data_IF_900815156411
#
_entry.id   IF_900815156411
#
_cell.length_a   1.000
_cell.length_b   1.000
_cell.length_c   1.000
_cell.angle_alpha   90.00
_cell.angle_beta   90.00
_cell.angle_gamma   90.00
#
_symmetry.space_group_name_H-M   'P 1'
#
loop_
_entity.id
_entity.type
_entity.pdbx_description
1 polymer ?
#
# COMPACT_ATOMS: atom_id res chain seq x y z
N UNK A 1 10.26 7.01 -34.80
CA UNK A 1 11.12 6.02 -34.16
C UNK A 1 11.56 6.21 -32.97
N UNK A 2 10.42 5.61 -31.65
CA UNK A 2 10.87 5.66 -30.12
C UNK A 2 11.98 4.74 -29.19
N UNK A 3 12.41 5.29 -28.31
CA UNK A 3 13.49 4.57 -27.69
C UNK A 3 12.81 3.73 -26.47
N UNK A 4 11.17 3.56 -27.02
CA UNK A 4 10.84 2.74 -25.85
C UNK A 4 9.51 1.99 -26.13
N UNK A 5 9.66 0.52 -26.19
CA UNK A 5 8.24 -0.10 -26.93
C UNK A 5 6.94 -0.40 -25.34
N UNK A 6 6.22 0.23 -25.77
CA UNK A 6 4.86 0.20 -24.83
C UNK A 6 3.74 -0.63 -25.05
N UNK A 7 3.60 -1.78 -23.94
CA UNK A 7 2.82 -2.47 -24.33
C UNK A 7 0.91 -2.04 -23.00
N UNK A 8 0.07 -2.47 -23.57
CA UNK A 8 -1.00 -2.88 -22.28
C UNK A 8 -0.29 -4.31 -21.79
N UNK A 9 -0.60 -4.25 -20.46
CA UNK A 9 -1.14 -5.49 -19.40
C UNK A 9 -2.14 -5.35 -19.01
N UNK A 10 -3.20 -6.47 -19.14
CA UNK A 10 -4.05 -6.85 -19.04
C UNK A 10 -3.76 -8.38 -17.59
N UNK A 11 -4.13 -7.91 -16.86
CA UNK A 11 -4.51 -9.10 -15.35
C UNK A 11 -5.00 -9.47 -14.61
N UNK A 12 -5.66 -10.31 -14.44
CA UNK A 12 -6.70 -11.32 -13.51
C UNK A 12 -6.39 -12.35 -12.66
N UNK A 13 -6.70 -11.74 -11.25
CA UNK A 13 -6.18 -12.85 -10.24
C UNK A 13 -4.97 -13.19 -9.53
N UNK A 14 -3.91 -12.46 -10.37
CA UNK A 14 -2.34 -12.27 -10.11
C UNK A 14 -1.86 -11.24 -9.56
N UNK A 15 -0.93 -11.77 -8.57
CA UNK A 15 0.00 -10.51 -7.76
C UNK A 15 0.89 -10.25 -9.20
N UNK A 16 1.24 -8.29 -8.93
CA UNK A 16 2.01 -8.09 -9.48
C UNK A 16 3.16 -8.35 -10.13
N UNK A 17 3.93 -8.57 -9.07
CA UNK A 17 5.36 -9.41 -9.20
C UNK A 17 5.52 -10.60 -9.80
N UNK A 18 4.73 -11.67 -9.82
CA UNK A 18 4.62 -12.80 -10.38
C UNK A 18 4.24 -12.48 -11.82
N UNK A 19 2.83 -11.80 -12.39
CA UNK A 19 2.89 -11.24 -13.32
C UNK A 19 4.43 -10.26 -14.26
N UNK A 20 4.60 -9.60 -13.44
CA UNK A 20 5.88 -8.42 -14.12
C UNK A 20 7.10 -9.97 -14.51
N UNK A 21 7.53 -10.90 -13.49
CA UNK A 21 8.47 -11.90 -13.61
C UNK A 21 8.43 -12.89 -14.99
N UNK A 22 7.23 -13.05 -15.10
CA UNK A 22 6.86 -14.32 -15.96
C UNK A 22 6.44 -13.55 -17.62
N UNK A 23 6.19 -12.10 -17.89
CA UNK A 23 6.07 -11.45 -18.51
C UNK A 23 8.08 -11.28 -19.06
N UNK A 24 8.67 -10.73 -17.92
CA UNK A 24 9.66 -10.28 -18.11
C UNK A 24 10.32 -11.46 -18.84
N UNK A 25 10.53 -12.87 -18.47
CA UNK A 25 11.18 -13.72 -18.86
C UNK A 25 10.41 -14.23 -20.31
N UNK A 26 9.40 -14.16 -20.53
CA UNK A 26 8.54 -14.42 -21.64
C UNK A 26 8.85 -13.37 -22.87
N UNK A 27 9.33 -12.07 -22.33
CA UNK A 27 9.99 -10.98 -23.55
C UNK A 27 11.71 -11.40 -23.74
N UNK A 28 12.40 -12.14 -22.73
CA UNK A 28 13.90 -11.82 -22.82
C UNK A 28 14.34 -10.78 -22.34
N UNK A 29 13.49 -9.75 -21.92
CA UNK A 29 13.44 -8.13 -21.17
C UNK A 29 13.03 -7.91 -20.03
N UNK A 30 13.65 -6.71 -19.43
CA UNK A 30 13.25 -6.06 -18.45
C UNK A 30 12.18 -5.43 -18.73
N UNK A 31 10.54 -5.79 -18.09
CA UNK A 31 9.46 -5.23 -18.55
C UNK A 31 9.64 -4.08 -17.21
N UNK A 32 9.34 -2.52 -17.49
CA UNK A 32 8.95 -1.95 -17.04
C UNK A 32 7.68 -1.12 -16.54
N UNK A 33 7.27 -0.68 -15.34
CA UNK A 33 5.95 -0.79 -14.79
C UNK A 33 5.42 0.64 -14.17
N UNK A 34 4.64 1.26 -14.54
CA UNK A 34 3.93 2.52 -14.35
C UNK A 34 2.96 2.27 -13.48
N UNK A 35 3.67 1.87 -12.28
CA UNK A 35 2.87 1.75 -10.89
C UNK A 35 2.64 0.60 -10.63
N UNK A 36 2.45 -0.10 -8.86
CA UNK A 36 1.58 -1.39 -8.57
C UNK A 36 0.41 -1.30 -9.03
N UNK A 37 -0.18 -2.56 -9.52
CA UNK A 37 -1.53 -3.22 -9.10
C UNK A 37 -1.87 -4.30 -8.48
N UNK A 38 -3.54 -3.85 -8.01
CA UNK A 38 -3.77 -4.99 -6.86
C UNK A 38 -3.84 -6.75 -7.21
N UNK A 39 -3.79 -7.27 -6.86
CA UNK A 39 -4.05 -8.74 -7.19
C UNK A 39 -5.48 -8.92 -7.60
N UNK A 40 -6.35 -8.60 -6.67
CA UNK A 40 -7.57 -8.83 -6.65
C UNK A 40 -8.72 -7.94 -7.39
N UNK A 41 -8.30 -7.84 -8.88
CA UNK A 41 -8.84 -6.98 -10.07
C UNK A 41 -8.53 -7.62 -10.94
N UNK A 42 -9.20 -6.97 -11.91
CA UNK A 42 -9.06 -6.99 -13.59
C UNK A 42 -8.31 -5.65 -13.17
N UNK A 43 -6.99 -5.53 -13.65
CA UNK A 43 -5.87 -4.13 -14.07
C UNK A 43 -5.31 -4.49 -15.63
N UNK A 44 -5.52 -2.78 -16.02
CA UNK A 44 -5.12 -2.60 -17.40
C UNK A 44 -3.90 -1.53 -17.10
N UNK A 45 -2.80 -1.45 -17.33
CA UNK A 45 -1.32 -1.48 -17.00
C UNK A 45 -0.62 -0.55 -18.29
N UNK A 46 0.14 0.06 -18.75
CA UNK A 46 1.15 0.48 -19.24
C UNK A 46 2.22 0.31 -18.34
N UNK A 47 2.97 -0.93 -19.84
CA UNK A 47 4.54 -0.94 -19.60
C UNK A 47 5.39 -0.69 -20.53
N UNK A 48 6.89 -0.86 -20.37
CA UNK A 48 7.51 -0.43 -21.43
C UNK A 48 8.55 -1.65 -21.27
N UNK A 49 9.52 -1.86 -22.75
CA UNK A 49 10.53 -2.50 -22.34
C UNK A 49 11.67 -1.38 -23.28
N UNK A 50 12.99 -1.20 -23.04
CA UNK A 50 13.75 -0.26 -23.69
C UNK A 50 14.14 -0.80 -24.97
N UNK A 51 13.90 -0.13 -26.14
CA UNK A 51 14.74 -0.36 -27.66
C UNK A 51 13.51 -0.77 -27.72
N UNK A 52 13.53 -1.43 -29.43
CA UNK A 52 12.27 -2.61 -30.15
C UNK A 52 11.75 -3.62 -29.36
N UNK A 53 10.36 -3.66 -29.78
CA UNK A 53 9.52 -4.59 -29.40
C UNK A 53 9.95 -6.25 -29.37
N UNK A 54 10.53 -6.86 -28.53
CA UNK A 54 10.87 -8.34 -28.91
C UNK A 54 9.93 -9.21 -29.44
N UNK A 55 8.61 -8.76 -28.84
CA UNK A 55 7.54 -9.62 -29.12
C UNK A 55 6.14 -8.68 -28.97
N UNK A 56 5.27 -8.58 -30.00
CA UNK A 56 3.92 -8.15 -29.93
C UNK A 56 2.66 -8.63 -29.11
N UNK A 57 2.88 -9.77 -28.86
CA UNK A 57 2.09 -10.04 -27.96
C UNK A 57 2.89 -11.44 -26.93
N UNK A 58 2.34 -11.51 -25.85
CA UNK A 58 2.75 -12.40 -24.32
C UNK A 58 1.32 -12.56 -23.96
N UNK A 59 1.02 -14.13 -23.77
CA UNK A 59 0.59 -14.36 -22.53
C UNK A 59 0.71 -15.25 -21.84
N UNK A 60 0.23 -15.17 -20.57
CA UNK A 60 0.57 -15.89 -18.85
C UNK A 60 -0.32 -16.13 -18.40
N UNK A 61 -0.35 -17.01 -17.41
CA UNK A 61 -1.24 -17.45 -16.12
C UNK A 61 -2.29 -16.27 -15.77
N UNK A 62 -2.80 -16.02 -15.97
CA UNK A 62 -3.32 -14.78 -15.42
C UNK A 62 -3.22 -12.81 -16.27
N UNK A 63 -2.55 -12.85 -17.45
CA UNK A 63 -1.71 -12.01 -17.86
C UNK A 63 -1.61 -12.15 -19.67
N UNK A 64 -2.14 -10.85 -20.04
CA UNK A 64 -2.17 -11.06 -21.26
C UNK A 64 -1.00 -9.80 -21.59
N UNK A 65 -0.34 -9.37 -22.44
CA UNK A 65 0.21 -8.48 -22.67
C UNK A 65 0.67 -8.09 -24.20
N UNK A 66 -0.20 -7.16 -24.65
CA UNK A 66 -0.10 -6.72 -25.96
C UNK A 66 0.35 -5.36 -26.06
N UNK A 67 1.31 -5.15 -27.44
CA UNK A 67 1.97 -4.29 -27.40
C UNK A 67 1.25 -3.21 -28.25
N UNK A 68 1.58 -1.75 -27.74
CA UNK A 68 0.97 -0.54 -27.99
C UNK A 68 1.19 -0.17 -29.35
N UNK A 69 2.77 0.22 -29.43
CA UNK A 69 3.53 1.09 -30.33
C UNK A 69 4.90 1.48 -29.57
N UNK A 70 5.54 1.94 -30.39
CA UNK A 70 6.97 3.06 -30.29
C UNK A 70 6.61 4.13 -29.27
N UNK A 71 7.67 4.47 -28.21
CA UNK A 71 7.39 5.68 -27.62
C UNK A 71 8.65 6.66 -27.61
N UNK A 72 8.74 7.72 -27.67
CA UNK A 72 9.93 8.47 -27.13
C UNK A 72 10.19 9.34 -26.01
N UNK A 73 11.01 8.87 -25.17
CA UNK A 73 11.31 9.95 -23.95
C UNK A 73 10.43 9.19 -22.74
N UNK A 74 10.17 9.86 -21.63
CA UNK A 74 9.76 9.40 -20.38
C UNK A 74 8.15 9.31 -20.61
N UNK A 75 7.83 8.10 -19.96
CA UNK A 75 6.32 7.59 -19.35
C UNK A 75 5.70 8.55 -18.52
N UNK A 76 4.73 9.21 -18.21
CA UNK A 76 4.28 9.39 -16.94
C UNK A 76 3.30 8.88 -16.50
N UNK A 77 3.54 8.60 -15.20
CA UNK A 77 1.89 7.80 -14.25
C UNK A 77 1.22 8.90 -13.82
N UNK A 78 -0.02 9.65 -14.34
CA UNK A 78 -0.67 10.72 -13.95
C UNK A 78 -1.78 10.44 -12.97
N UNK A 79 -2.09 9.04 -12.99
CA UNK A 79 -3.39 8.21 -11.99
C UNK A 79 -3.77 7.00 -12.26
N UNK A 80 -4.92 6.86 -12.07
CA UNK A 80 -5.41 5.98 -12.29
C UNK A 80 -7.08 6.08 -12.00
N UNK A 81 -7.43 5.15 -13.33
CA UNK A 81 -9.17 4.90 -13.18
C UNK A 81 -9.62 3.85 -12.09
N UNK A 82 -10.56 4.17 -11.57
CA UNK A 82 -11.52 2.63 -11.13
C UNK A 82 -12.86 2.38 -11.63
N UNK A 83 -13.75 1.23 -11.45
CA UNK A 83 -14.20 0.78 -11.43
C UNK A 83 -14.96 0.03 -10.09
N UNK A 84 -15.45 0.21 -9.65
CA UNK A 84 -16.08 -0.85 -8.62
C UNK A 84 -16.96 -1.23 -8.42
N UNK A 85 -17.60 -2.65 -8.42
CA UNK A 85 -18.91 -3.07 -8.14
C UNK A 85 -19.03 -2.75 -6.72
N UNK A 86 -20.22 -1.69 -5.89
CA UNK A 86 -20.23 -2.01 -4.52
C UNK A 86 -21.84 -2.99 -4.11
N UNK A 87 -21.69 -4.43 -3.98
CA UNK A 87 -23.13 -5.32 -3.78
C UNK A 87 -23.62 -4.79 -2.35
N UNK A 88 -24.70 -5.00 -2.90
CA UNK A 88 -25.70 -4.52 -1.52
C UNK A 88 -25.87 -2.87 -1.21
N UNK A 89 -25.06 -2.01 -2.00
CA UNK A 89 -25.29 -0.39 -1.69
C UNK A 89 -26.77 -0.21 -1.95
N UNK A 90 -27.12 0.94 -1.05
CA UNK A 90 -28.17 1.53 -1.57
C UNK A 90 -27.82 2.53 -2.97
N UNK A 91 -28.61 2.16 -4.20
CA UNK A 91 -27.60 3.10 -5.11
C UNK A 91 -28.28 4.64 -5.48
N UNK A 92 -29.75 4.96 -4.32
CA UNK A 92 -30.04 6.09 -4.53
C UNK A 92 -29.27 7.31 -3.88
N UNK A 93 -28.46 6.42 -2.40
CA UNK A 93 -27.75 7.68 -1.66
C UNK A 93 -26.30 7.26 -2.23
N UNK A 94 -25.90 6.13 -2.84
CA UNK A 94 -24.35 6.39 -4.12
C UNK A 94 -24.49 7.53 -4.61
N UNK A 95 -25.45 7.55 -5.47
CA UNK A 95 -25.79 8.83 -6.49
C UNK A 95 -25.58 10.01 -5.82
N UNK A 96 -26.42 10.55 -4.39
CA UNK A 96 -26.23 11.84 -4.11
C UNK A 96 -24.86 12.15 -3.32
N UNK A 97 -24.54 10.81 -2.84
CA UNK A 97 -23.01 11.22 -2.11
C UNK A 97 -21.89 11.43 -3.47
N UNK A 98 -22.05 10.79 -4.83
CA UNK A 98 -20.91 10.99 -5.68
C UNK A 98 -21.44 12.17 -6.31
N UNK A 99 -22.77 12.65 -6.37
CA UNK A 99 -22.46 13.79 -6.74
C UNK A 99 -22.22 15.11 -6.24
N UNK A 100 -22.48 14.83 -4.93
CA UNK A 100 -21.81 15.95 -4.02
C UNK A 100 -20.22 16.12 -3.95
N UNK A 101 -19.62 14.72 -4.30
CA UNK A 101 -18.39 14.09 -3.96
C UNK A 101 -17.75 15.08 -5.71
N UNK A 102 -18.38 14.72 -6.60
CA UNK A 102 -18.68 15.36 -8.18
C UNK A 102 -18.43 16.61 -7.93
N UNK A 103 -19.06 17.69 -6.76
CA UNK A 103 -19.37 18.66 -6.66
C UNK A 103 -18.37 19.55 -6.23
N UNK A 104 -17.76 18.95 -5.41
CA UNK A 104 -16.33 19.75 -4.06
C UNK A 104 -14.97 18.91 -5.20
N UNK A 105 -15.25 18.42 -6.42
CA UNK A 105 -13.83 17.81 -7.25
C UNK A 105 -12.48 17.26 -6.70
N UNK A 106 -12.79 16.98 -5.39
CA UNK A 106 -11.54 16.37 -4.39
C UNK A 106 -12.68 15.52 -3.14
N UNK A 107 -11.08 14.80 -2.44
CA UNK A 107 -11.18 14.58 -1.48
C UNK A 107 -10.27 14.66 -0.64
N UNK A 108 -10.27 14.18 0.93
CA UNK A 108 -9.16 14.11 1.47
C UNK A 108 -7.69 13.07 0.94
N UNK A 109 -6.50 13.38 1.27
CA UNK A 109 -5.98 12.56 0.32
C UNK A 109 -5.19 11.97 1.67
N UNK A 110 -5.39 11.10 2.08
CA UNK A 110 -5.98 9.89 3.59
C UNK A 110 -4.91 8.77 3.15
N UNK A 111 -3.72 8.17 3.58
CA UNK A 111 -3.03 7.16 2.96
C UNK A 111 -4.62 5.55 3.75
N UNK A 112 -4.83 5.25 2.54
CA UNK A 112 -6.06 4.05 2.74
C UNK A 112 -5.24 2.94 3.33
N UNK A 113 -6.04 2.36 3.83
CA UNK A 113 -5.61 0.72 4.56
C UNK A 113 -4.70 0.06 4.01
N UNK A 114 -4.80 -0.26 2.74
CA UNK A 114 -3.99 -0.87 1.99
C UNK A 114 -1.87 -0.97 2.02
N UNK A 115 -1.88 0.66 2.78
CA UNK A 115 -0.56 1.06 3.05
C UNK A 115 -0.42 0.61 4.64
N UNK A 116 -0.96 -0.28 5.36
CA UNK A 116 -0.73 -0.34 6.48
C UNK A 116 -0.94 -1.88 6.83
N UNK A 117 -1.90 -2.73 5.88
CA UNK A 117 -1.82 -3.87 5.83
C UNK A 117 -3.64 -4.30 5.63
N UNK A 118 -3.96 -4.84 5.02
CA UNK A 118 -5.07 -5.01 4.36
C UNK A 118 -5.78 -5.95 5.61
N UNK A 119 -5.42 -7.11 5.68
CA UNK A 119 -5.87 -8.38 6.88
C UNK A 119 -5.24 -7.94 8.05
N UNK A 120 -3.92 -7.43 8.16
CA UNK A 120 -3.15 -7.10 9.42
C UNK A 120 -2.58 -5.73 9.17
N UNK A 121 -3.15 -4.92 9.47
CA UNK A 121 -3.10 -3.47 9.56
C UNK A 121 -1.97 -3.33 10.21
N UNK A 122 -0.83 -3.33 10.57
CA UNK A 122 -0.16 -3.41 11.66
C UNK A 122 1.58 -2.53 11.24
N UNK A 123 1.62 -2.39 9.68
CA UNK A 123 3.19 -2.62 9.49
C UNK A 123 3.35 -0.91 9.87
N UNK A 124 2.15 0.13 10.12
CA UNK A 124 3.01 1.61 10.80
C UNK A 124 3.34 1.34 12.15
N UNK A 125 3.10 0.03 13.23
CA UNK A 125 3.00 -0.31 14.54
C UNK A 125 4.63 -1.02 14.48
N UNK A 126 5.01 -1.47 13.31
CA UNK A 126 5.71 -2.09 13.63
C UNK A 126 7.03 -0.89 12.84
N UNK A 127 6.94 0.10 11.83
CA UNK A 127 7.44 0.93 11.89
C UNK A 127 7.70 2.44 13.30
N UNK A 128 6.65 2.17 14.00
CA UNK A 128 6.93 3.17 14.73
C UNK A 128 7.85 1.99 16.13
N UNK A 129 7.79 0.67 16.43
CA UNK A 129 8.65 0.05 17.20
C UNK A 129 10.29 -0.01 16.58
N UNK A 130 10.53 0.55 15.45
CA UNK A 130 12.02 0.73 14.73
C UNK A 130 11.89 1.59 14.70
N UNK A 131 11.06 2.72 14.79
CA UNK A 131 11.34 4.32 14.65
C UNK A 131 12.09 4.61 16.13
N UNK A 132 11.17 4.14 17.26
CA UNK A 132 11.78 3.92 18.76
C UNK A 132 13.02 3.24 19.40
N UNK A 133 13.12 2.53 18.53
CA UNK A 133 14.68 1.41 18.61
C UNK A 133 14.42 0.72 19.00
N UNK A 134 12.96 -0.03 19.62
CA UNK A 134 12.38 -1.17 20.32
C UNK A 134 12.26 -2.16 19.21
N UNK A 135 13.19 -2.67 19.08
CA UNK A 135 13.46 -3.63 17.66
C UNK A 135 12.92 -5.29 17.66
N UNK A 136 12.86 -5.04 19.30
CA UNK A 136 12.29 -6.92 19.96
C UNK A 136 10.43 -6.45 19.54
N UNK A 137 9.78 -5.79 20.11
CA UNK A 137 8.83 -5.05 19.84
C UNK A 137 8.69 -5.27 18.26
N UNK A 138 9.27 -4.58 17.16
CA UNK A 138 8.80 -4.83 16.08
C UNK A 138 8.95 -6.27 15.14
N UNK A 139 9.84 -7.45 15.94
CA UNK A 139 9.71 -8.29 15.84
C UNK A 139 8.71 -8.76 16.51
N UNK A 140 7.98 -9.01 17.44
CA UNK A 140 6.59 -9.09 17.90
C UNK A 140 5.36 -9.08 17.32
N UNK A 141 5.56 -7.97 16.87
CA UNK A 141 4.52 -6.69 15.89
C UNK A 141 4.28 -7.53 14.52
N UNK A 142 5.32 -8.35 14.08
CA UNK A 142 5.73 -8.84 12.55
C UNK A 142 5.08 -10.66 13.33
N UNK A 143 5.29 -10.54 13.73
CA UNK A 143 5.53 -12.84 13.71
C UNK A 143 3.99 -12.87 15.07
N UNK A 144 3.77 -12.13 16.20
CA UNK A 144 2.70 -13.06 17.36
C UNK A 144 1.97 -11.88 17.33
N UNK A 145 0.98 -11.94 17.96
CA UNK A 145 -0.22 -10.81 17.99
C UNK A 145 -1.04 -11.50 16.68
N UNK A 146 -2.15 -12.82 16.89
CA UNK A 146 -2.93 -12.87 15.91
C UNK A 146 -4.26 -12.02 15.82
N UNK A 147 -4.58 -11.81 14.40
CA UNK A 147 -5.80 -10.41 14.27
C UNK A 147 -6.81 -11.07 13.83
N UNK A 148 -7.97 -10.61 14.95
CA UNK A 148 -9.45 -11.72 14.02
C UNK A 148 -9.41 -11.87 12.85
N UNK A 149 -9.03 -11.09 11.88
CA UNK A 149 -9.32 -11.41 10.22
C UNK A 149 -8.42 -12.15 9.37
N UNK A 150 -7.50 -12.86 10.56
CA UNK A 150 -6.39 -13.78 9.89
C UNK A 150 -7.12 -15.22 9.82
N UNK A 151 -6.67 -15.92 8.85
CA UNK A 151 -7.17 -17.32 8.78
C UNK A 151 -6.45 -17.89 10.08
N UNK A 152 -7.14 -19.14 10.75
CA UNK A 152 -6.77 -19.85 11.71
C UNK A 152 -5.73 -20.50 11.92
N UNK A 153 -4.98 -21.18 10.45
CA UNK A 153 -3.81 -21.39 10.39
C UNK A 153 -2.71 -19.98 10.77
N UNK A 154 -2.90 -18.70 10.62
CA UNK A 154 -2.20 -17.54 11.11
C UNK A 154 -2.18 -17.34 12.32
N UNK A 155 -3.15 -17.39 13.07
CA UNK A 155 -3.56 -17.01 13.87
C UNK A 155 -2.61 -18.16 15.40
N UNK A 156 -2.94 -19.45 15.07
CA UNK A 156 -2.20 -20.95 15.59
C UNK A 156 -0.49 -20.88 15.31
N UNK A 157 -0.43 -20.28 14.53
CA UNK A 157 1.67 -19.86 14.64
C UNK A 157 1.53 -18.87 15.54
N UNK A 158 1.11 -17.38 15.19
CA UNK A 158 1.11 -16.26 15.97
C UNK A 158 0.75 -16.67 17.88
N UNK A 159 -0.16 -17.44 18.25
CA UNK A 159 -0.46 -17.89 19.44
C UNK A 159 0.66 -18.38 19.89
N UNK A 160 1.39 -19.52 19.25
CA UNK A 160 3.02 -20.46 19.45
C UNK A 160 3.75 -19.43 19.22
N UNK A 161 4.27 -18.22 18.63
CA UNK A 161 5.03 -17.27 19.11
C UNK A 161 4.62 -16.45 20.44
N UNK A 162 3.49 -16.01 20.57
CA UNK A 162 3.30 -15.28 21.75
C UNK A 162 3.38 -16.10 23.53
N UNK A 163 3.48 -17.73 22.83
CA UNK A 163 3.62 -18.24 24.14
C UNK A 163 5.11 -18.72 24.40
N UNK A 164 6.01 -17.96 23.29
CA UNK A 164 7.28 -18.87 23.78
C UNK A 164 7.77 -19.81 23.26
N UNK A 165 6.72 -20.44 22.31
CA UNK A 165 7.28 -21.69 21.28
C UNK A 165 7.68 -21.21 20.24
N UNK A 166 8.58 -20.71 19.91
CA UNK A 166 9.08 -19.85 18.45
C UNK A 166 9.48 -21.05 17.77
N UNK A 167 9.61 -21.83 17.86
CA UNK A 167 9.89 -23.41 17.01
C UNK A 167 9.02 -23.86 16.77
N UNK A 168 7.86 -24.19 17.22
CA UNK A 168 6.46 -24.62 17.27
C UNK A 168 5.60 -23.59 16.12
N UNK A 169 5.95 -22.22 16.03
CA UNK A 169 5.61 -21.29 15.70
C UNK A 169 5.81 -21.52 14.33
N UNK A 170 7.09 -21.63 13.83
CA UNK A 170 8.13 -21.85 12.63
C UNK A 170 7.43 -22.76 11.99
N UNK A 171 7.59 -24.42 12.81
CA UNK A 171 7.12 -25.86 12.41
C UNK A 171 5.29 -25.78 11.91
N UNK A 172 4.60 -24.70 12.42
CA UNK A 172 3.18 -24.32 12.46
C UNK A 172 3.08 -23.54 11.25
N UNK A 173 3.84 -22.62 10.67
CA UNK A 173 3.81 -21.76 9.55
C UNK A 173 3.31 -22.09 8.14
N UNK A 174 2.28 -21.74 7.82
CA UNK A 174 1.84 -22.29 6.25
C UNK A 174 2.72 -22.00 5.30
N UNK A 175 3.05 -22.73 4.61
CA UNK A 175 4.36 -22.54 3.63
C UNK A 175 4.57 -21.65 2.76
N UNK A 176 3.13 -21.08 2.10
CA UNK A 176 3.07 -20.31 1.24
C UNK A 176 2.01 -18.62 1.99
N UNK A 177 2.80 -17.46 1.13
CA UNK A 177 2.06 -16.26 1.90
C UNK A 177 2.67 -15.61 3.35
N UNK A 178 3.43 -16.44 4.04
CA UNK A 178 4.29 -16.12 5.24
C UNK A 178 5.49 -15.59 5.39
N UNK A 179 6.37 -15.78 3.80
CA UNK A 179 7.54 -15.46 3.35
C UNK A 179 8.38 -14.64 4.39
N UNK A 180 7.60 -13.43 4.46
CA UNK A 180 8.58 -12.59 5.71
C UNK A 180 8.78 -13.16 6.69
N UNK A 181 7.43 -13.49 7.58
CA UNK A 181 7.15 -13.75 8.31
C UNK A 181 8.81 -15.60 8.66
N UNK A 182 8.14 -16.29 8.33
CA UNK A 182 9.03 -17.35 8.74
C UNK A 182 10.75 -16.98 8.40
N UNK A 183 11.06 -15.99 7.44
CA UNK A 183 12.48 -15.71 7.37
C UNK A 183 12.93 -14.60 8.34
N UNK A 184 12.26 -13.81 9.16
CA UNK A 184 12.37 -12.91 9.94
C UNK A 184 12.33 -13.75 11.41
N UNK A 185 11.87 -15.36 11.61
CA UNK A 185 11.56 -15.74 12.38
C UNK A 185 12.47 -16.70 12.59
N UNK A 186 12.97 -17.26 11.80
CA UNK A 186 14.06 -18.32 11.67
C UNK A 186 15.56 -17.50 11.85
N UNK A 187 15.67 -16.49 11.07
CA UNK A 187 16.99 -15.46 11.63
C UNK A 187 16.95 -15.22 12.88
N UNK A 188 15.80 -14.92 13.54
CA UNK A 188 15.68 -14.72 14.99
C UNK A 188 15.99 -16.14 15.75
N UNK A 189 15.51 -17.18 15.43
CA UNK A 189 15.85 -18.09 16.40
C UNK A 189 17.53 -18.71 16.04
N UNK A 190 17.87 -18.39 15.17
CA UNK A 190 19.70 -18.89 14.44
C UNK A 190 19.82 -17.84 15.66
N UNK A 191 19.77 -16.36 15.51
CA UNK A 191 20.40 -15.60 16.32
C UNK A 191 20.67 -14.67 17.40
N UNK A 192 18.91 -14.60 17.78
CA UNK A 192 18.71 -14.15 19.01
C UNK A 192 18.38 -12.54 19.08
N UNK A 193 19.12 -12.30 17.49
CA UNK A 193 19.14 -10.76 17.44
C UNK A 193 18.26 -10.23 16.69
N UNK A 194 17.02 -9.16 17.43
CA UNK A 194 16.10 -8.54 16.53
C UNK A 194 16.81 -8.00 15.02
N UNK A 195 17.74 -7.13 15.45
CA UNK A 195 17.91 -6.19 14.12
C UNK A 195 18.46 -7.00 13.34
N UNK A 196 19.41 -8.22 12.98
CA UNK A 196 19.72 -9.62 11.87
C UNK A 196 18.27 -10.11 11.36
N UNK A 197 17.23 -10.19 12.32
CA UNK A 197 15.84 -10.58 11.90
C UNK A 197 15.33 -9.53 11.33
N UNK A 198 15.00 -8.21 11.38
CA UNK A 198 14.64 -7.70 10.48
C UNK A 198 14.88 -7.52 8.88
N UNK A 199 16.75 -7.02 9.07
CA UNK A 199 16.85 -7.39 7.77
C UNK A 199 17.10 -8.35 7.21
N UNK A 200 16.54 -9.53 7.55
CA UNK A 200 16.59 -10.85 6.72
C UNK A 200 15.38 -10.64 6.03
N UNK A 201 14.13 -9.91 6.31
CA UNK A 201 12.49 -9.13 5.82
C UNK A 201 13.15 -9.37 4.04
N UNK A 202 11.94 -9.98 3.46
CA UNK A 202 12.42 -9.37 2.23
C UNK A 202 11.70 -7.98 2.05
N UNK A 203 11.15 -7.46 2.96
CA UNK A 203 10.56 -5.62 3.14
C UNK A 203 11.82 -5.34 3.86
N UNK A 204 12.51 -4.29 3.36
CA UNK A 204 13.29 -3.33 4.13
C UNK A 204 12.48 -2.79 5.59
N UNK A 205 13.71 -2.40 6.37
CA UNK A 205 12.89 -1.98 7.19
C UNK A 205 12.36 -0.36 6.77
N UNK A 206 12.69 0.33 6.46
CA UNK A 206 12.43 1.70 5.64
C UNK A 206 11.09 1.43 5.62
N UNK A 207 10.14 0.43 4.92
CA UNK A 207 9.52 0.12 4.12
C UNK A 207 7.95 0.31 5.33
N UNK A 208 8.25 -0.12 7.01
CA UNK A 208 7.74 0.15 7.69
C UNK A 208 7.53 1.34 8.58
N UNK A 209 9.16 2.02 8.56
CA UNK A 209 8.90 3.56 8.78
C UNK A 209 8.61 4.74 7.85
N UNK A 210 8.43 3.97 6.84
CA UNK A 210 7.70 4.88 6.08
C UNK A 210 5.97 4.51 5.69
N UNK A 211 5.81 3.45 6.49
CA UNK A 211 4.18 3.30 6.67
C UNK A 211 3.68 3.85 8.09
N UNK A 212 4.62 3.84 9.07
CA UNK A 212 4.70 4.80 10.35
C UNK A 212 4.56 6.77 9.93
N UNK A 213 5.14 6.88 8.79
CA UNK A 213 5.10 8.35 8.48
C UNK A 213 4.09 8.19 7.68
N UNK A 214 3.69 7.75 6.96
CA UNK A 214 2.22 7.96 6.52
C UNK A 214 0.86 7.83 7.33
N UNK A 215 1.13 6.98 8.74
CA UNK A 215 0.05 7.32 9.38
C UNK A 215 0.38 8.52 10.11
N UNK A 216 1.04 8.89 10.64
CA UNK A 216 1.50 10.11 11.34
C UNK A 216 1.35 11.58 9.95
N UNK A 217 1.08 11.34 9.24
CA UNK A 217 0.66 12.12 7.75
C UNK A 217 -1.18 12.14 8.08
N UNK A 218 -1.63 11.23 8.11
CA UNK A 218 -3.16 11.03 8.73
C UNK A 218 -3.43 11.07 9.97
N UNK A 219 -2.99 11.24 10.66
CA UNK A 219 -3.18 11.91 12.19
C UNK A 219 -2.88 13.70 12.17
N UNK A 220 -2.07 14.03 11.91
CA UNK A 220 -2.07 16.11 11.11
C UNK A 220 -3.09 15.99 10.53
N UNK A 221 -3.55 15.45 8.82
CA UNK A 221 -4.50 15.72 8.39
C UNK A 221 -5.74 15.60 9.04
N UNK A 222 -5.90 14.85 10.03
CA UNK A 222 -7.13 14.41 10.86
C UNK A 222 -7.32 15.88 11.90
N UNK A 223 -5.87 15.87 12.80
CA UNK A 223 -5.78 17.14 13.66
C UNK A 223 -6.05 18.72 12.94
N UNK A 224 -5.54 18.99 11.76
CA UNK A 224 -6.23 20.21 11.00
C UNK A 224 -7.48 19.89 10.56
N UNK A 225 -8.01 18.98 10.05
CA UNK A 225 -9.64 19.13 9.92
C UNK A 225 -10.19 19.50 11.03
N UNK A 226 -9.98 18.86 12.58
CA UNK A 226 -10.69 19.51 13.31
C UNK A 226 -10.52 21.34 13.71
N UNK A 227 -9.51 21.61 13.47
CA UNK A 227 -8.65 23.07 13.64
C UNK A 227 -9.75 23.57 12.34
N UNK A 228 -10.50 23.07 11.32
CA UNK A 228 -11.14 23.77 10.56
C UNK A 228 -10.36 24.43 9.53
N UNK A 229 -8.76 24.25 9.29
CA UNK A 229 -8.00 25.07 7.59
C UNK A 229 -7.35 24.04 7.80
N UNK A 230 -7.38 23.32 6.37
CA UNK A 230 -7.20 22.42 5.67
C UNK A 230 -5.73 22.96 5.02
N UNK A 231 -4.83 23.33 5.96
CA UNK A 231 -3.47 23.29 4.54
C UNK A 231 -3.32 22.35 3.12
N UNK A 232 -2.97 23.14 2.02
CA UNK A 232 -2.75 22.37 0.65
C UNK A 232 -1.84 21.59 0.90
N UNK A 233 -0.92 21.53 1.93
CA UNK A 233 -0.11 20.25 1.74
C UNK A 233 0.57 20.52 3.37
N UNK A 234 1.04 18.98 4.01
CA UNK A 234 1.40 19.00 5.20
C UNK A 234 2.85 17.83 5.15
N UNK A 235 3.65 18.13 6.13
CA UNK A 235 5.15 18.18 5.77
C UNK A 235 4.75 16.93 6.91
N UNK A 236 5.69 15.93 6.85
CA UNK A 236 5.98 15.07 8.18
C UNK A 236 7.71 14.77 7.86
N UNK A 237 8.15 15.83 8.95
CA UNK A 237 10.22 15.61 8.72
C UNK A 237 10.09 13.68 9.57
N UNK A 238 12.08 13.88 8.91
CA UNK A 238 12.35 12.73 9.65
C UNK A 238 12.78 12.87 11.21
N UNK A 239 12.43 14.49 11.54
CA UNK A 239 12.89 14.20 13.10
C UNK A 239 11.59 15.27 13.57
N UNK A 240 11.50 14.93 14.92
CA UNK A 240 10.66 16.05 15.58
C UNK A 240 10.72 17.12 15.56
N UNK A 241 12.40 17.37 16.10
CA UNK A 241 12.94 19.29 15.90
C UNK A 241 12.47 19.77 14.61
N UNK A 242 12.48 19.57 13.41
CA UNK A 242 11.80 19.78 12.08
C UNK A 242 10.46 20.12 11.73
N UNK A 243 9.34 19.34 12.53
CA UNK A 243 8.22 19.88 12.64
C UNK A 243 7.81 20.94 13.02
N UNK A 244 6.41 21.23 12.11
CA UNK A 244 5.81 22.47 12.79
C UNK A 244 4.50 22.29 12.71
N UNK A 245 4.13 23.55 13.32
CA UNK A 245 2.57 23.30 13.84
C UNK A 245 1.88 21.82 13.77
N UNK A 246 0.65 21.73 13.77
CA UNK A 246 -0.12 20.62 14.11
C UNK A 246 1.15 19.05 13.96
N UNK A 247 1.78 19.08 12.78
CA UNK A 247 2.75 17.97 13.18
C UNK A 247 4.00 17.50 14.27
N UNK A 248 4.21 18.94 14.13
CA UNK A 248 4.71 19.13 15.64
C UNK A 248 4.04 18.32 16.73
N UNK A 249 2.86 18.70 17.08
CA UNK A 249 2.06 18.27 18.05
C UNK A 249 1.56 16.88 18.10
N UNK A 250 1.27 16.29 16.92
CA UNK A 250 1.30 14.79 16.88
C UNK A 250 2.29 14.30 16.82
N UNK A 251 3.49 14.26 16.34
CA UNK A 251 4.85 13.38 16.85
C UNK A 251 5.29 13.83 18.48
N UNK A 252 5.12 14.48 18.66
CA UNK A 252 4.92 14.77 20.07
C UNK A 252 4.48 13.69 21.02
N UNK A 253 2.65 13.66 20.28
CA UNK A 253 1.67 13.06 21.26
C UNK A 253 2.04 11.26 20.90
N UNK A 254 2.76 10.78 19.75
CA UNK A 254 3.18 9.20 19.65
C UNK A 254 4.47 9.37 20.15
N UNK A 255 4.95 10.29 20.91
CA UNK A 255 6.49 10.13 21.14
C UNK A 255 7.54 9.69 20.57
N UNK A 256 7.59 9.83 19.19
CA UNK A 256 8.64 9.99 18.50
C UNK A 256 9.57 11.31 18.31
N UNK A 257 11.01 11.02 18.32
CA UNK A 257 11.89 12.11 18.25
C UNK A 257 12.48 11.82 16.62
N UNK A 258 12.61 10.96 15.99
CA UNK A 258 13.18 10.43 14.86
C UNK A 258 13.10 9.11 14.11
N UNK A 259 12.32 9.59 12.98
CA UNK A 259 12.17 8.64 12.09
C UNK A 259 13.18 7.69 11.66
N UNK A 260 14.43 8.12 11.70
CA UNK A 260 15.59 7.70 11.09
C UNK A 260 16.33 7.11 12.51
N UNK A 261 16.50 5.54 12.27
CA UNK A 261 17.22 5.46 12.93
C UNK A 261 18.17 4.14 12.42
N UNK A 262 19.16 2.81 13.32
CA UNK A 262 20.31 2.04 13.19
C UNK A 262 19.75 1.39 11.81
N UNK A 263 18.50 1.15 11.40
CA UNK A 263 17.92 0.18 10.76
C UNK A 263 17.28 1.15 9.63
N UNK A 264 16.46 1.56 9.22
CA UNK A 264 16.35 2.69 8.39
C UNK A 264 16.46 4.61 8.75
N UNK A 265 16.31 5.02 7.48
CA UNK A 265 16.58 6.19 7.00
C UNK A 265 14.81 7.03 6.53
N UNK A 266 14.47 7.72 7.22
CA UNK A 266 13.44 8.21 6.66
C UNK A 266 13.92 9.69 5.66
N UNK A 267 13.31 9.96 4.83
CA UNK A 267 13.15 11.15 4.36
C UNK A 267 11.58 12.00 4.66
N UNK A 268 11.76 13.24 4.39
CA UNK A 268 10.58 14.20 4.86
C UNK A 268 9.83 14.21 3.50
N UNK A 269 8.65 14.03 3.67
CA UNK A 269 7.73 13.28 3.57
C UNK A 269 6.58 14.89 3.24
N UNK A 270 6.46 15.44 2.17
CA UNK A 270 5.44 16.06 1.49
C UNK A 270 4.43 15.55 1.06
N UNK A 271 3.11 15.76 1.16
CA UNK A 271 1.86 15.34 0.50
C UNK A 271 0.55 16.61 0.57
N UNK A 272 0.44 16.29 -0.47
CA UNK A 272 -0.64 17.27 -0.80
C UNK A 272 -2.15 16.34 0.21
N UNK A 273 -2.96 17.44 1.20
CA UNK A 273 -4.01 17.51 1.97
C UNK A 273 -5.37 16.94 0.92
N UNK A 274 -5.51 17.22 -0.18
CA UNK A 274 -6.45 16.83 -1.05
C UNK A 274 -6.12 16.22 -2.33
N UNK A 275 -6.76 14.97 -2.56
CA UNK A 275 -6.60 14.49 -4.47
C UNK A 275 -7.95 14.68 -4.43
N UNK A 276 -7.45 15.35 -6.10
CA UNK A 276 -8.36 15.59 -7.51
C UNK A 276 -8.89 14.39 -7.30
N UNK A 277 -10.34 14.23 -7.45
CA UNK A 277 -11.33 13.64 -7.72
C UNK A 277 -11.96 13.44 -9.36
N UNK A 278 -11.66 12.80 -9.81
CA UNK A 278 -12.27 13.17 -11.13
C UNK A 278 -13.45 11.88 -11.77
N UNK A 279 -14.72 12.97 -11.98
CA UNK A 279 -15.82 11.67 -12.68
C UNK A 279 -16.60 10.21 -11.62
N UNK A 280 -16.78 11.15 -10.29
CA UNK A 280 -17.25 10.05 -9.65
C UNK A 280 -18.87 10.22 -10.24
N UNK A 281 -18.85 8.61 -10.54
CA UNK A 281 -20.33 8.03 -11.46
C UNK A 281 -21.09 7.06 -11.00
N UNK A 282 -22.06 7.04 -10.39
CA UNK A 282 -23.22 5.68 -9.98
C UNK A 282 -23.50 5.35 -11.16
N UNK A 283 -23.50 3.65 -11.75
CA UNK A 283 -24.17 3.62 -12.99
C UNK A 283 -24.84 2.33 -12.45
N UNK A 284 -26.07 1.99 -13.22
CA UNK A 284 -26.89 0.69 -12.69
C UNK A 284 -26.26 -0.59 -12.26
N UNK A 285 -26.82 -1.18 -11.30
CA UNK A 285 -26.31 -2.29 -11.07
C UNK A 285 -24.98 -2.43 -9.64
N UNK A 286 -25.01 -0.87 -9.27
CA UNK A 286 -23.81 -0.43 -8.20
C UNK A 286 -22.91 -0.15 -8.37
N UNK A 287 -22.37 -0.14 -9.87
CA UNK A 287 -21.17 -0.12 -9.93
C UNK A 287 -21.12 1.36 -10.08
N UNK A 288 -19.81 2.14 -9.69
CA UNK A 288 -19.46 3.55 -8.85
C UNK A 288 -17.71 3.18 -9.94
N UNK A 289 -17.94 4.37 -10.65
CA UNK A 289 -16.46 5.04 -11.23
C UNK A 289 -15.72 6.12 -10.69
N UNK A 290 -14.42 6.29 -10.94
CA UNK A 290 -14.07 7.47 -10.86
C UNK A 290 -12.17 7.38 -10.99
N UNK A 291 -11.69 8.68 -11.06
CA UNK A 291 -10.18 8.70 -11.35
C UNK A 291 -9.56 9.34 -10.18
N UNK A 292 -8.50 8.74 -9.65
CA UNK A 292 -7.73 9.68 -8.66
C UNK A 292 -5.94 9.68 -8.77
N UNK A 293 -5.73 11.29 -8.75
CA UNK A 293 -3.80 10.94 -9.00
C UNK A 293 -3.57 9.99 -8.38
N UNK A 294 -2.05 9.72 -8.88
CA UNK A 294 -0.87 8.58 -9.01
C UNK A 294 -0.69 8.93 -7.25
N UNK A 295 -0.79 7.82 -6.31
CA UNK A 295 -0.68 7.91 -4.50
C UNK A 295 -1.85 7.95 -3.94
N UNK A 296 -3.10 8.17 -4.30
CA UNK A 296 -4.03 8.58 -3.67
C UNK A 296 -4.54 7.24 -3.67
N UNK A 297 -6.00 6.50 -2.71
CA UNK A 297 -6.62 5.73 -2.66
C UNK A 297 -7.92 5.85 -2.66
N UNK A 298 -8.36 4.64 -3.90
CA UNK A 298 -9.63 4.12 -3.83
C UNK A 298 -10.67 3.82 -2.47
N UNK A 299 -9.95 2.75 -1.48
CA UNK A 299 -10.78 2.96 -0.55
C UNK A 299 -10.91 4.09 0.38
N UNK A 300 -10.49 5.34 0.21
CA UNK A 300 -10.52 6.69 0.64
C UNK A 300 -12.08 7.32 -0.12
N UNK A 301 -12.20 6.96 -1.14
CA UNK A 301 -13.20 7.61 -1.96
C UNK A 301 -14.60 6.54 -1.37
N UNK A 302 -14.39 5.35 -1.52
CA UNK A 302 -15.12 4.52 -0.97
C UNK A 302 -15.90 4.45 0.56
N UNK A 303 -14.68 4.56 1.48
CA UNK A 303 -15.11 5.00 2.88
C UNK A 303 -16.25 6.08 2.61
N UNK A 304 -15.91 7.22 2.05
CA UNK A 304 -16.86 8.52 1.58
C UNK A 304 -18.24 8.01 0.86
N UNK A 305 -18.25 7.31 -0.13
CA UNK A 305 -19.80 6.66 -0.27
C UNK A 305 -20.21 6.35 0.23
N UNK A 306 -19.62 5.62 0.52
CA UNK A 306 -20.35 4.51 2.05
C UNK A 306 -20.30 4.45 3.02
N UNK A 307 -19.74 5.41 3.65
CA UNK A 307 -19.71 5.88 5.26
C UNK A 307 -19.74 4.92 6.04
N UNK A 308 -18.87 3.53 5.63
CA UNK A 308 -18.50 2.16 6.14
C UNK A 308 -16.92 2.32 6.28
N UNK A 309 -16.32 1.61 7.85
CA UNK A 309 -15.35 0.83 7.69
C UNK A 309 -14.98 0.46 6.89
N UNK A 310 -14.00 0.86 6.00
CA UNK A 310 -13.29 0.25 4.78
C UNK A 310 -12.76 -1.17 4.65
N UNK A 311 -12.21 -1.47 6.04
CA UNK A 311 -12.44 -3.03 6.48
C UNK A 311 -13.53 -4.02 6.75
N UNK A 312 -14.79 -3.30 6.20
CA UNK A 312 -15.72 -3.86 5.83
C UNK A 312 -16.08 -4.39 4.58
N UNK A 313 -15.68 -4.24 3.55
CA UNK A 313 -15.69 -3.93 2.35
C UNK A 313 -14.30 -3.90 1.20
N UNK A 314 -13.25 -4.33 2.21
CA UNK A 314 -11.95 -4.49 1.63
C UNK A 314 -11.48 -5.82 1.58
#
# INVERSE_FOLDING_TARGET
>A
EGDRAVYLMVKRGVDHLTASLEASRALGRRLHFLGVKDANAITYQLAYVMGPPPRAEVRGRGFELRLLGAHRGRLRHTGNRFEVLLEGADEGELGRRASRLSSLGKVLNYFGYQRFGVRRPNSHLVGKAIAKGDLREAVDLLIGRPYPGEPEAARAFRSLYDSGDLEGALRAMPRRGYELERRVLSEYLRTGDPARALRASPLPPSFFVEAYQSYLFNLCLSRVLEGGEVLPRLRVPARASEAEGVCKEVMRDEGVEALSGPLARARPMVRASWAELRGPEVRGGGWVTFSLPRGSYATVVLRELLRQDPLTFT
#
